data_IF_844272494973
#
_entry.id   IF_844272494973
#
_cell.length_a   1.000
_cell.length_b   1.000
_cell.length_c   1.000
_cell.angle_alpha   90.00
_cell.angle_beta   90.00
_cell.angle_gamma   90.00
#
_symmetry.space_group_name_H-M   'P 1'
#
loop_
_entity.id
_entity.type
_entity.pdbx_description
1 polymer ?
#
# COMPACT_ATOMS: atom_id res chain seq x y z
N UNK A 1 -9.57 -21.40 -53.38
CA UNK A 1 -9.79 -20.66 -52.24
C UNK A 1 -9.99 -18.73 -52.47
N UNK A 2 -9.19 -18.28 -53.39
CA UNK A 2 -9.97 -16.99 -53.36
C UNK A 2 -10.72 -16.25 -53.68
N UNK A 3 -11.47 -16.95 -54.82
CA UNK A 3 -12.86 -16.88 -55.65
C UNK A 3 -14.33 -17.01 -54.07
N UNK A 4 -13.61 -17.43 -52.68
CA UNK A 4 -14.67 -17.49 -52.03
C UNK A 4 -14.50 -16.26 -51.10
N UNK A 5 -13.88 -15.63 -50.62
CA UNK A 5 -13.66 -14.29 -49.79
C UNK A 5 -14.15 -13.07 -50.84
N UNK A 6 -13.74 -13.09 -52.04
CA UNK A 6 -13.91 -11.79 -52.81
C UNK A 6 -15.80 -11.33 -52.94
N UNK A 7 -16.30 -12.01 -53.18
CA UNK A 7 -17.89 -11.95 -53.34
C UNK A 7 -18.54 -12.10 -52.42
N UNK A 8 -18.09 -12.67 -51.30
CA UNK A 8 -19.02 -12.91 -49.95
C UNK A 8 -19.47 -11.56 -49.52
N UNK A 9 -19.76 -10.47 -48.95
CA UNK A 9 -20.58 -9.11 -48.85
C UNK A 9 -20.91 -9.54 -46.87
N UNK A 10 -21.50 -10.84 -46.70
CA UNK A 10 -21.58 -11.14 -45.28
C UNK A 10 -20.26 -11.61 -44.66
N UNK A 11 -19.49 -12.04 -45.49
CA UNK A 11 -18.05 -12.77 -44.47
C UNK A 11 -17.35 -11.50 -44.25
N UNK A 12 -17.33 -10.55 -45.49
CA UNK A 12 -16.27 -9.13 -45.08
C UNK A 12 -17.21 -8.41 -43.73
N UNK A 13 -18.40 -8.03 -43.61
CA UNK A 13 -19.18 -7.61 -42.49
C UNK A 13 -18.53 -8.30 -41.21
N UNK A 14 -19.16 -9.72 -41.13
CA UNK A 14 -18.60 -10.47 -40.38
C UNK A 14 -17.42 -10.20 -40.01
N UNK A 15 -15.90 -10.48 -40.45
CA UNK A 15 -14.78 -10.03 -40.21
C UNK A 15 -14.26 -8.84 -40.02
N UNK A 16 -15.22 -7.61 -40.50
CA UNK A 16 -15.07 -6.28 -39.99
C UNK A 16 -15.62 -5.91 -37.87
N UNK A 17 -16.57 -7.06 -38.32
CA UNK A 17 -17.01 -7.05 -36.57
C UNK A 17 -16.54 -7.76 -35.89
N UNK A 18 -16.10 -8.89 -36.42
CA UNK A 18 -14.87 -9.58 -35.12
C UNK A 18 -13.27 -8.45 -35.36
N UNK A 19 -13.20 -7.67 -35.85
CA UNK A 19 -12.50 -7.04 -36.06
C UNK A 19 -12.33 -5.20 -35.14
N UNK A 20 -13.60 -5.16 -34.56
CA UNK A 20 -13.93 -4.58 -34.20
C UNK A 20 -14.30 -4.79 -32.89
N UNK A 21 -15.06 -5.88 -32.44
CA UNK A 21 -14.43 -6.51 -31.15
C UNK A 21 -13.28 -6.83 -30.71
N UNK A 22 -11.99 -7.02 -31.54
CA UNK A 22 -10.97 -7.52 -30.97
C UNK A 22 -10.12 -6.02 -30.63
N UNK A 23 -10.38 -4.69 -31.64
CA UNK A 23 -10.24 -3.29 -31.04
C UNK A 23 -10.87 -2.49 -29.94
N UNK A 24 -12.09 -3.08 -29.15
CA UNK A 24 -12.28 -2.33 -28.49
C UNK A 24 -12.03 -3.94 -27.59
N UNK A 25 -12.17 -5.14 -27.24
CA UNK A 25 -11.46 -5.81 -26.33
C UNK A 25 -9.71 -5.55 -26.08
N UNK A 26 -8.99 -4.99 -26.86
CA UNK A 26 -7.67 -4.98 -26.50
C UNK A 26 -7.47 -3.38 -26.00
N UNK A 27 -8.27 -2.66 -26.17
CA UNK A 27 -8.49 -1.26 -26.14
C UNK A 27 -9.52 -0.98 -24.80
N UNK A 28 -10.33 -1.43 -24.45
CA UNK A 28 -11.42 -1.65 -22.97
C UNK A 28 -10.59 -2.22 -21.61
N UNK A 29 -9.08 -3.00 -22.28
CA UNK A 29 -8.79 -3.44 -21.12
C UNK A 29 -7.75 -2.46 -20.69
N UNK A 30 -7.89 -1.85 -19.43
CA UNK A 30 -7.59 -0.86 -18.51
C UNK A 30 -5.98 -1.28 -18.59
N UNK A 31 -5.19 -0.70 -19.25
CA UNK A 31 -3.93 -0.65 -19.53
C UNK A 31 -3.49 -0.39 -18.20
N UNK A 32 -3.24 -1.32 -17.34
CA UNK A 32 -2.50 -0.93 -15.92
C UNK A 32 -1.16 -0.58 -16.13
N UNK A 33 -1.02 0.99 -16.11
CA UNK A 33 0.57 1.56 -16.15
C UNK A 33 1.03 0.89 -16.27
N UNK A 34 2.39 1.01 -16.74
CA UNK A 34 3.44 -0.36 -16.84
C UNK A 34 4.17 0.69 -16.12
N UNK A 35 4.81 0.33 -14.61
CA UNK A 35 5.61 0.96 -13.65
C UNK A 35 4.71 1.66 -12.32
N UNK A 36 3.59 0.78 -12.05
CA UNK A 36 2.92 1.59 -10.79
C UNK A 36 2.67 0.09 -10.02
N UNK A 37 3.98 -0.46 -9.05
CA UNK A 37 3.73 -1.89 -8.57
C UNK A 37 3.46 -1.34 -7.05
N UNK A 38 1.88 -2.13 -7.03
CA UNK A 38 1.62 -1.52 -5.19
C UNK A 38 1.88 -3.22 -4.42
N UNK A 39 2.95 -2.43 -3.60
CA UNK A 39 2.79 -3.51 -2.16
C UNK A 39 2.23 -3.54 -1.11
N UNK A 40 2.00 -4.35 -0.62
CA UNK A 40 1.70 -4.35 1.08
C UNK A 40 2.91 -4.38 1.78
N UNK A 41 2.85 -3.92 2.86
CA UNK A 41 4.11 -4.45 3.82
C UNK A 41 3.05 -4.75 5.35
N UNK A 42 3.60 -5.39 5.65
CA UNK A 42 2.89 -5.42 7.30
C UNK A 42 4.40 -5.29 8.37
N UNK A 43 4.72 -3.75 9.12
CA UNK A 43 5.46 -3.23 10.22
C UNK A 43 4.89 -3.60 11.23
N UNK A 44 6.15 -4.42 12.39
CA UNK A 44 5.70 -4.04 13.66
C UNK A 44 5.65 -2.58 13.98
N UNK A 45 5.01 -2.22 15.29
CA UNK A 45 4.89 -0.55 15.39
C UNK A 45 5.83 -0.26 16.89
N UNK A 46 7.14 0.06 16.83
CA UNK A 46 8.17 0.16 17.82
C UNK A 46 7.66 1.28 18.92
N UNK A 47 7.82 1.40 20.08
CA UNK A 47 7.53 2.39 21.01
C UNK A 47 8.60 2.44 21.43
N UNK A 48 8.87 4.36 21.27
CA UNK A 48 10.12 5.28 21.81
C UNK A 48 9.85 5.82 22.75
N UNK A 49 10.77 6.34 23.44
CA UNK A 49 10.99 7.25 24.76
C UNK A 49 9.76 7.58 25.51
N UNK A 50 9.35 6.13 26.40
CA UNK A 50 8.34 6.50 27.19
C UNK A 50 9.11 6.78 28.91
N UNK A 51 8.58 7.28 29.74
CA UNK A 51 9.01 7.80 30.83
C UNK A 51 9.44 6.32 31.57
N UNK A 52 10.45 6.40 32.91
CA UNK A 52 10.50 4.91 33.38
C UNK A 52 9.65 4.68 34.52
N UNK A 53 9.15 5.61 34.30
CA UNK A 53 7.68 5.91 35.56
C UNK A 53 6.47 5.28 35.05
N UNK A 54 6.08 4.74 33.79
CA UNK A 54 5.21 5.01 33.62
C UNK A 54 5.27 3.22 32.39
N UNK A 55 4.00 2.31 32.65
CA UNK A 55 4.21 1.34 31.77
C UNK A 55 3.04 1.26 30.60
N UNK A 56 3.45 0.77 29.22
CA UNK A 56 2.56 0.46 28.24
C UNK A 56 2.07 -0.65 28.72
N UNK A 57 0.27 -0.84 28.46
CA UNK A 57 -0.50 -1.90 28.96
C UNK A 57 -1.14 -2.08 27.65
N UNK A 58 -1.65 -1.79 26.88
CA UNK A 58 -2.33 -1.72 25.54
C UNK A 58 -1.64 -1.15 24.70
N UNK A 59 -1.07 -1.82 23.33
CA UNK A 59 -0.70 -1.40 22.24
C UNK A 59 -0.91 -1.44 20.79
N UNK A 60 -0.91 -0.89 19.63
CA UNK A 60 -1.28 -1.29 18.63
C UNK A 60 0.04 -2.13 17.88
N UNK A 61 0.29 -3.04 17.78
CA UNK A 61 1.22 -4.14 17.35
C UNK A 61 1.99 -3.87 15.85
N UNK A 62 0.85 -3.57 15.61
CA UNK A 62 1.16 -3.86 13.78
C UNK A 62 0.51 -2.58 12.65
N UNK A 63 1.08 -2.15 11.85
CA UNK A 63 0.92 -1.33 10.66
C UNK A 63 0.93 -2.04 9.47
N UNK A 64 0.02 -1.76 8.59
CA UNK A 64 -0.19 -1.97 7.25
C UNK A 64 0.20 -0.90 6.32
N UNK A 65 1.18 -1.09 5.15
CA UNK A 65 1.66 -0.28 4.06
C UNK A 65 1.52 -0.39 2.93
N UNK A 66 0.27 0.32 2.40
CA UNK A 66 0.28 0.16 0.74
C UNK A 66 1.21 1.31 0.09
N UNK A 67 2.00 0.80 -0.75
CA UNK A 67 3.49 1.40 -0.91
C UNK A 67 3.55 1.42 -2.53
N UNK A 68 3.95 2.38 -3.11
CA UNK A 68 4.06 2.22 -4.51
C UNK A 68 5.15 2.02 -5.06
N UNK A 69 5.75 1.32 -5.52
CA UNK A 69 7.11 1.08 -6.00
C UNK A 69 6.97 1.78 -7.26
N UNK A 70 8.46 2.80 -7.13
CA UNK A 70 8.61 3.04 -8.66
C UNK A 70 9.41 1.91 -9.54
N UNK A 71 10.31 2.27 -10.63
CA UNK A 71 10.69 0.98 -11.55
C UNK A 71 11.97 0.68 -10.68
N UNK A 72 12.51 0.71 -9.72
CA UNK A 72 13.55 0.56 -8.66
C UNK A 72 13.38 -0.95 -7.74
N UNK A 73 12.44 -1.37 -7.79
CA UNK A 73 12.37 -2.74 -7.21
C UNK A 73 13.47 -3.56 -6.85
N UNK A 74 13.91 -3.53 -7.21
CA UNK A 74 15.84 -4.19 -7.33
C UNK A 74 16.51 -3.53 -6.52
N UNK A 75 16.29 -2.57 -6.24
CA UNK A 75 17.35 -2.04 -5.05
C UNK A 75 17.35 -2.66 -3.47
N UNK A 76 18.30 -2.86 -2.76
CA UNK A 76 18.65 -3.40 -1.52
C UNK A 76 17.69 -2.86 -0.76
N UNK A 77 17.25 -3.37 -0.06
CA UNK A 77 16.04 -2.62 1.19
C UNK A 77 16.20 -2.17 2.13
N UNK A 78 16.63 -0.65 2.23
CA UNK A 78 16.60 0.03 3.19
C UNK A 78 15.48 -0.06 4.40
N UNK A 79 16.22 -0.80 5.53
CA UNK A 79 14.97 -1.09 6.36
C UNK A 79 13.91 0.13 6.98
N UNK A 80 12.98 -0.61 6.16
CA UNK A 80 11.69 0.60 6.87
C UNK A 80 11.19 0.01 8.10
N UNK A 81 10.72 1.59 9.25
CA UNK A 81 10.33 1.23 10.58
C UNK A 81 9.21 1.64 10.46
N UNK A 82 8.25 1.17 11.27
CA UNK A 82 6.76 1.92 11.77
C UNK A 82 7.02 2.30 13.94
N UNK A 83 7.17 3.45 14.35
CA UNK A 83 7.04 4.08 15.52
C UNK A 83 6.23 4.78 16.12
N UNK A 84 6.04 5.07 17.17
CA UNK A 84 5.20 5.86 18.00
C UNK A 84 6.35 6.48 19.13
N UNK A 85 6.16 8.06 19.20
CA UNK A 85 6.53 8.80 20.00
C UNK A 85 6.15 9.03 21.24
N UNK A 86 6.39 8.29 22.44
CA UNK A 86 5.71 8.57 23.66
C UNK A 86 6.72 9.69 24.67
N UNK A 87 7.18 10.34 24.16
CA UNK A 87 7.86 11.10 24.89
C UNK A 87 7.03 12.52 25.14
N UNK A 88 6.09 12.78 24.66
CA UNK A 88 4.99 13.64 24.91
C UNK A 88 3.64 13.21 26.29
N UNK A 89 4.00 11.84 26.79
CA UNK A 89 2.89 11.15 27.72
C UNK A 89 3.52 11.58 28.93
N UNK A 90 2.80 12.35 29.77
CA UNK A 90 3.16 12.16 31.16
C UNK A 90 2.61 12.17 32.37
N UNK A 91 1.59 11.53 31.70
CA UNK A 91 0.84 10.84 32.99
C UNK A 91 -0.22 9.74 32.34
N UNK A 92 -0.68 9.29 33.44
CA UNK A 92 -1.16 7.77 32.74
C UNK A 92 -2.47 8.24 32.23
N UNK A 93 -3.39 7.42 31.72
CA UNK A 93 -4.17 7.52 30.65
C UNK A 93 -4.37 6.34 29.24
N UNK A 94 -5.08 7.03 28.69
CA UNK A 94 -5.73 6.45 26.98
C UNK A 94 -5.02 7.14 25.94
N UNK A 95 -4.22 7.64 24.98
CA UNK A 95 -3.43 8.05 24.17
C UNK A 95 -3.79 7.88 22.45
N UNK A 96 -4.22 8.50 21.50
CA UNK A 96 -3.98 8.42 20.22
C UNK A 96 -3.11 9.41 19.63
N UNK A 97 -2.08 8.29 19.34
CA UNK A 97 -1.00 8.59 18.68
C UNK A 97 -1.18 8.81 17.02
N UNK A 98 0.09 9.08 16.68
CA UNK A 98 0.08 9.36 15.20
C UNK A 98 1.00 8.18 14.80
N UNK A 99 0.90 7.07 14.33
CA UNK A 99 2.24 6.00 14.04
C UNK A 99 3.55 6.94 12.97
N UNK A 100 4.38 7.37 12.95
CA UNK A 100 5.11 7.27 12.00
C UNK A 100 5.93 6.58 11.28
N UNK A 101 6.23 7.07 10.10
CA UNK A 101 6.58 5.41 9.35
C UNK A 101 7.82 6.45 8.40
N UNK A 102 8.90 5.50 8.37
CA UNK A 102 10.09 5.72 7.80
C UNK A 102 10.65 4.95 6.52
N UNK A 103 10.46 5.56 5.94
CA UNK A 103 10.46 5.04 4.25
C UNK A 103 11.54 5.01 3.64
N UNK A 104 12.11 4.58 2.79
CA UNK A 104 13.21 4.78 2.00
C UNK A 104 13.06 5.51 1.07
N UNK A 105 13.97 6.53 0.45
CA UNK A 105 13.25 7.98 -0.29
C UNK A 105 12.65 7.33 -1.58
N UNK A 106 13.03 6.37 -2.22
CA UNK A 106 12.57 6.46 -3.78
C UNK A 106 10.92 5.78 -3.46
N UNK A 107 10.49 5.35 -1.94
CA UNK A 107 9.02 5.10 -2.14
C UNK A 107 8.28 5.93 -1.89
N UNK A 108 6.88 5.67 -1.95
CA UNK A 108 5.89 6.38 -1.86
C UNK A 108 4.87 5.82 -0.67
N UNK A 109 4.42 6.12 0.08
CA UNK A 109 3.34 5.82 1.17
C UNK A 109 2.29 6.00 0.29
N UNK A 110 1.39 4.97 0.07
CA UNK A 110 0.31 5.78 -0.58
C UNK A 110 -0.81 5.20 0.52
N UNK A 111 -1.17 4.77 0.87
CA UNK A 111 -1.73 4.57 2.37
C UNK A 111 -1.16 3.64 3.65
N UNK A 112 -1.46 3.92 4.37
CA UNK A 112 -1.11 3.36 6.25
C UNK A 112 -2.83 2.83 6.95
N UNK A 113 -2.53 1.89 7.43
CA UNK A 113 -3.29 1.49 8.32
C UNK A 113 -3.34 0.48 9.62
N UNK A 114 -3.79 1.18 10.53
CA UNK A 114 -4.28 2.05 11.39
C UNK A 114 -3.41 3.54 11.04
N UNK A 115 -3.89 4.59 10.96
CA UNK A 115 -2.75 5.43 11.23
C UNK A 115 -2.57 6.13 12.06
N UNK A 116 -3.55 5.53 14.01
CA UNK A 116 -3.17 6.25 14.86
C UNK A 116 -3.15 4.83 16.01
N UNK A 117 -2.14 4.82 16.33
CA UNK A 117 -2.15 3.63 17.52
C UNK A 117 -2.62 4.32 18.68
N UNK A 118 -3.42 3.13 19.17
CA UNK A 118 -4.21 3.56 20.54
C UNK A 118 -3.24 2.67 21.82
N UNK A 119 -2.75 3.67 22.32
CA UNK A 119 -1.57 3.58 23.33
C UNK A 119 -2.65 3.71 24.90
N UNK A 120 -2.33 2.44 25.87
CA UNK A 120 -3.17 2.91 27.31
C UNK A 120 -1.69 2.63 27.91
N UNK A 121 -1.14 3.75 28.66
CA UNK A 121 -0.25 3.98 29.77
C UNK A 121 -0.74 3.96 31.11
N UNK A 122 -0.21 3.30 32.31
CA UNK A 122 -0.27 3.26 33.90
C UNK A 122 0.63 3.75 34.39
N UNK A 123 0.89 4.13 35.70
CA UNK A 123 2.40 4.68 36.33
C UNK A 123 2.51 3.35 37.07
N UNK A 124 3.88 3.15 37.49
CA UNK A 124 4.58 1.62 38.00
C UNK A 124 4.83 1.80 39.58
N UNK A 125 3.23 1.46 40.09
CA UNK A 125 3.56 1.73 41.42
C UNK A 125 4.53 0.87 41.90
N UNK A 126 5.35 1.43 42.65
CA UNK A 126 6.25 1.10 43.79
C UNK A 126 5.96 -0.07 44.75
#
# INVERSE_FOLDING_TARGET
MRKFFVGNMKLKIFAFLLALLAWIYVNSSPVSSPGIWKRQIILSVQYKNLRNDLRLIESTDQVELVLFEGIHAFVPVEPMRAYVDLGQIEKEGRYFLKIQVELPKWMKLKYQRPEYALILVEEVKK
#
